data_IF_073103395669
#
_entry.id   IF_073103395669
#
_cell.length_a   1.000
_cell.length_b   1.000
_cell.length_c   1.000
_cell.angle_alpha   90.00
_cell.angle_beta   90.00
_cell.angle_gamma   90.00
#
_symmetry.space_group_name_H-M   'P 1'
#
loop_
_entity.id
_entity.type
_entity.pdbx_description
1 polymer ?
#
# COMPACT_ATOMS: atom_id res chain seq x y z
N UNK A 1 6.35 4.25 18.59
CA UNK A 1 7.52 5.23 18.27
C UNK A 1 8.01 5.08 17.06
N UNK A 2 7.25 6.15 16.17
CA UNK A 2 7.64 5.95 14.75
C UNK A 2 7.82 7.40 13.78
N UNK A 3 7.77 8.24 15.14
CA UNK A 3 7.34 9.47 14.37
C UNK A 3 8.65 10.50 14.38
N UNK A 4 9.88 9.77 15.11
CA UNK A 4 10.99 10.38 15.12
C UNK A 4 11.90 10.26 13.40
N UNK A 5 11.12 9.66 12.59
CA UNK A 5 11.55 9.43 10.80
C UNK A 5 13.17 8.33 11.13
N UNK A 6 12.74 8.07 12.03
CA UNK A 6 14.07 6.36 12.12
C UNK A 6 13.78 5.38 10.87
N UNK A 7 12.48 5.19 10.93
CA UNK A 7 12.23 4.09 9.58
C UNK A 7 11.16 4.91 8.46
N UNK A 8 11.80 4.53 7.61
CA UNK A 8 11.15 4.48 6.30
C UNK A 8 10.20 3.83 5.67
N UNK A 9 9.27 2.90 6.00
CA UNK A 9 8.59 1.87 5.25
C UNK A 9 8.34 2.12 4.19
N UNK A 10 8.84 1.19 3.37
CA UNK A 10 8.63 1.50 1.27
C UNK A 10 7.17 1.27 1.37
N UNK A 11 6.21 2.31 0.46
CA UNK A 11 5.29 1.96 -0.21
C UNK A 11 5.23 1.46 -1.22
N UNK A 12 5.20 0.51 -1.89
CA UNK A 12 4.76 -0.16 -3.22
C UNK A 12 3.74 0.53 -4.56
N UNK A 13 2.82 0.68 -3.93
CA UNK A 13 1.57 1.11 -4.67
C UNK A 13 0.81 1.99 -3.97
N UNK A 14 0.00 2.81 -4.51
CA UNK A 14 -1.01 3.38 -4.02
C UNK A 14 -2.19 3.18 -5.16
N UNK A 15 -3.85 2.65 -4.54
CA UNK A 15 -4.78 2.52 -5.30
C UNK A 15 -5.69 3.33 -4.86
N UNK A 16 -6.79 3.78 -5.81
CA UNK A 16 -8.25 4.10 -4.73
C UNK A 16 -9.31 3.40 -4.93
N UNK A 17 -9.85 3.50 -3.84
CA UNK A 17 -11.07 2.80 -3.33
C UNK A 17 -11.67 1.68 -4.46
N UNK A 18 -12.09 2.29 -5.04
CA UNK A 18 -12.41 1.36 -6.53
C UNK A 18 -11.78 0.52 -7.08
N UNK A 19 -10.55 0.57 -7.02
CA UNK A 19 -9.28 -0.30 -7.29
C UNK A 19 -8.72 -1.23 -6.23
N UNK A 20 -9.52 -1.34 -5.29
CA UNK A 20 -9.12 -2.02 -3.82
C UNK A 20 -8.78 -3.72 -3.89
N UNK A 21 -9.84 -4.15 -5.33
CA UNK A 21 -9.86 -5.68 -5.44
C UNK A 21 -7.84 -5.86 -6.48
N UNK A 22 -7.64 -5.13 -6.95
CA UNK A 22 -6.15 -4.99 -7.72
C UNK A 22 -5.33 -5.49 -6.38
N UNK A 23 -5.34 -4.23 -5.23
CA UNK A 23 -4.44 -4.30 -4.59
C UNK A 23 -4.15 -5.59 -3.73
N UNK A 24 -5.31 -6.38 -3.95
CA UNK A 24 -5.57 -7.57 -3.30
C UNK A 24 -5.08 -8.69 -3.89
N UNK A 25 -5.27 -8.61 -5.38
CA UNK A 25 -4.92 -9.90 -6.29
C UNK A 25 -3.01 -9.32 -6.29
N UNK A 26 -2.39 -7.97 -6.12
CA UNK A 26 -1.15 -7.97 -6.04
C UNK A 26 -0.43 -8.45 -5.10
N UNK A 27 -1.26 -8.78 -3.61
CA UNK A 27 -0.72 -9.19 -2.14
C UNK A 27 -0.59 -10.67 -2.41
N UNK A 28 -1.85 -11.81 -3.15
CA UNK A 28 -2.37 -12.93 -3.54
C UNK A 28 -0.63 -12.93 -3.97
N UNK A 29 -0.71 -12.30 -5.34
CA UNK A 29 0.65 -12.92 -6.20
C UNK A 29 1.65 -12.85 -5.56
N UNK A 30 2.01 -11.85 -4.48
CA UNK A 30 3.20 -11.54 -4.15
C UNK A 30 4.03 -10.59 -5.24
N UNK A 31 3.53 -9.58 -5.53
CA UNK A 31 4.12 -8.59 -6.19
C UNK A 31 4.09 -7.64 -5.48
N UNK A 32 3.74 -7.39 -4.45
CA UNK A 32 4.09 -6.02 -3.29
C UNK A 32 4.92 -6.88 -2.45
N UNK A 33 6.32 -5.98 -2.00
CA UNK A 33 7.39 -5.91 -1.52
C UNK A 33 7.24 -5.36 -0.16
N UNK A 34 6.89 -4.05 -0.30
CA UNK A 34 6.04 -3.40 1.11
C UNK A 34 4.80 -3.20 1.23
N UNK A 35 4.28 -1.54 1.95
CA UNK A 35 3.01 -1.60 1.89
C UNK A 35 1.89 -1.15 0.50
N UNK A 36 0.70 -1.25 0.46
CA UNK A 36 -0.02 -1.44 -0.62
C UNK A 36 -1.28 0.01 0.33
N UNK A 37 -1.13 1.03 -0.23
CA UNK A 37 -2.26 1.95 0.18
C UNK A 37 -3.18 2.27 -0.30
N UNK A 38 -4.59 1.68 -0.03
CA UNK A 38 -5.51 2.32 -0.37
C UNK A 38 -6.04 3.60 0.00
N UNK A 39 -6.42 4.65 -0.87
CA UNK A 39 -6.78 6.06 -1.07
C UNK A 39 -8.17 6.17 -1.01
N UNK A 40 -9.31 6.71 -0.81
CA UNK A 40 -10.66 7.31 -0.84
C UNK A 40 -10.60 8.00 -1.36
N UNK A 41 -11.75 8.46 -2.58
CA UNK A 41 -11.90 9.42 -3.21
C UNK A 41 -11.66 10.64 -2.70
N UNK A 42 -11.76 11.90 -2.82
CA UNK A 42 -11.43 13.25 -2.46
C UNK A 42 -13.02 13.33 -1.96
#
# INVERSE_FOLDING_TARGET
>A
AWADGSLTPPISARYPLERAGEALEALAQRRASGKLIIQPAP
#
